data_IF_767742621692
#
_entry.id   IF_767742621692
#
_cell.length_a   1.000
_cell.length_b   1.000
_cell.length_c   1.000
_cell.angle_alpha   90.00
_cell.angle_beta   90.00
_cell.angle_gamma   90.00
#
_symmetry.space_group_name_H-M   'P 1'
#
loop_
_entity.id
_entity.type
_entity.pdbx_description
1 polymer ?
#
# COMPACT_ATOMS: atom_id res chain seq x y z
N UNK A 1 10.50 60.81 -1.06
CA UNK A 1 11.27 59.41 -0.18
C UNK A 1 10.16 58.33 -0.39
N UNK A 2 10.40 57.22 -0.98
CA UNK A 2 9.46 56.42 -1.13
C UNK A 2 10.30 55.02 -0.87
N UNK A 3 10.29 54.36 0.22
CA UNK A 3 10.79 53.38 0.73
C UNK A 3 11.03 51.74 0.29
N UNK A 4 11.38 51.31 -0.42
CA UNK A 4 10.88 50.19 -1.28
C UNK A 4 11.14 48.53 -0.17
N UNK A 5 10.35 48.11 0.46
CA UNK A 5 10.15 46.68 1.00
C UNK A 5 11.07 45.91 -0.03
N UNK A 6 11.87 45.03 0.85
CA UNK A 6 12.85 44.07 0.42
C UNK A 6 11.88 43.22 0.21
N UNK A 7 12.22 42.45 -0.82
CA UNK A 7 11.37 40.99 -1.26
C UNK A 7 12.19 40.12 -0.22
N UNK A 8 11.15 38.59 0.34
CA UNK A 8 11.32 37.91 1.25
C UNK A 8 11.96 36.27 0.43
N UNK A 9 13.19 36.52 0.94
CA UNK A 9 13.70 34.83 0.19
C UNK A 9 12.83 33.59 0.60
N UNK A 10 12.71 33.09 0.01
CA UNK A 10 11.74 31.14 0.59
C UNK A 10 12.99 30.87 0.57
N UNK A 11 13.50 30.07 1.54
CA UNK A 11 14.59 28.86 1.39
C UNK A 11 13.66 28.23 0.80
N UNK A 12 14.48 27.42 -0.05
CA UNK A 12 14.52 26.24 -0.74
C UNK A 12 15.10 25.12 -0.13
N UNK A 13 14.14 24.09 0.95
CA UNK A 13 13.97 23.14 1.40
C UNK A 13 14.49 21.93 0.33
N UNK A 14 15.49 21.62 0.26
CA UNK A 14 15.75 20.32 -0.44
C UNK A 14 15.74 19.07 0.27
N UNK A 15 14.38 18.29 0.13
CA UNK A 15 14.15 17.20 0.58
C UNK A 15 15.01 15.94 -0.07
N UNK A 16 15.54 15.33 0.42
CA UNK A 16 16.26 13.62 -0.21
C UNK A 16 15.26 13.17 -0.26
N UNK A 17 14.55 12.54 -1.23
CA UNK A 17 13.62 11.38 -1.06
C UNK A 17 14.45 9.95 -1.43
N UNK A 18 14.66 9.22 -0.52
CA UNK A 18 14.72 7.97 -0.24
C UNK A 18 13.93 7.17 -1.23
N UNK A 19 13.79 6.35 -1.84
CA UNK A 19 13.18 5.73 -2.80
C UNK A 19 12.61 4.46 -2.05
N UNK A 20 11.39 4.19 -1.39
CA UNK A 20 10.49 2.93 -1.24
C UNK A 20 10.71 1.68 -2.63
N UNK A 21 11.23 0.30 -2.13
CA UNK A 21 11.22 -0.47 -2.74
C UNK A 21 9.62 -0.89 -2.97
N UNK A 22 9.30 -0.80 -4.66
CA UNK A 22 8.03 -1.09 -4.64
C UNK A 22 7.76 -2.75 -5.43
N UNK A 23 7.54 -3.85 -4.68
CA UNK A 23 6.75 -5.06 -5.45
C UNK A 23 5.90 -4.97 -6.38
N UNK A 24 6.66 -5.74 -7.53
CA UNK A 24 5.22 -5.80 -8.65
C UNK A 24 4.03 -6.83 -8.34
N UNK A 25 3.11 -6.21 -8.72
CA UNK A 25 1.81 -7.16 -9.13
C UNK A 25 1.15 -5.95 -10.22
N UNK A 26 1.42 -7.29 -11.42
CA UNK A 26 1.29 -6.94 -12.98
C UNK A 26 -0.17 -7.24 -13.13
N UNK A 27 -0.78 -6.15 -13.74
CA UNK A 27 -1.85 -6.62 -14.64
C UNK A 27 -1.74 -5.59 -15.60
N UNK A 28 -1.41 -5.88 -16.93
CA UNK A 28 -1.63 -4.72 -18.32
C UNK A 28 -2.25 -5.58 -19.44
N UNK A 29 -3.42 -5.18 -20.07
CA UNK A 29 -3.33 -5.12 -21.42
C UNK A 29 -1.85 -4.15 -22.55
N UNK A 30 -1.78 -5.38 -23.27
CA UNK A 30 0.08 -4.95 -23.73
C UNK A 30 -0.78 -3.87 -25.38
N UNK A 31 0.14 -3.22 -25.24
CA UNK A 31 0.48 -2.79 -26.50
C UNK A 31 2.15 -2.58 -26.94
N UNK A 32 2.51 -3.36 -27.27
CA UNK A 32 4.33 -3.72 -27.12
C UNK A 32 4.72 -2.85 -29.04
N UNK A 33 5.18 -1.63 -28.75
CA UNK A 33 6.28 -1.65 -29.88
C UNK A 33 7.75 -1.95 -29.81
N UNK A 34 7.96 -2.36 -30.61
CA UNK A 34 9.53 -2.88 -30.47
C UNK A 34 9.76 -2.00 -31.59
N UNK A 35 11.33 -1.66 -31.44
CA UNK A 35 12.34 -0.81 -32.57
C UNK A 35 13.57 -2.20 -33.07
N UNK A 36 13.31 -2.63 -34.08
CA UNK A 36 14.24 -3.57 -34.74
C UNK A 36 15.03 -2.68 -35.32
N UNK A 37 16.56 -2.79 -35.08
CA UNK A 37 17.74 -1.88 -35.73
C UNK A 37 17.90 -3.26 -36.72
N UNK A 38 18.48 -2.55 -38.25
CA UNK A 38 18.91 -2.97 -39.07
C UNK A 38 19.77 -1.80 -39.87
N UNK A 39 21.28 -2.49 -39.98
CA UNK A 39 21.92 -0.88 -40.03
C UNK A 39 22.77 -1.34 -41.60
N UNK A 40 23.27 -0.67 -41.89
CA UNK A 40 24.34 -1.26 -42.68
C UNK A 40 24.67 -0.04 -44.26
N UNK A 41 25.87 0.44 -44.54
CA UNK A 41 27.10 0.63 -45.09
C UNK A 41 26.37 1.76 -46.28
N UNK A 42 27.66 2.74 -46.72
CA UNK A 42 27.42 4.04 -47.98
C UNK A 42 28.46 3.34 -49.34
N UNK A 43 28.46 3.69 -50.05
CA UNK A 43 27.42 4.76 -51.04
C UNK A 43 27.19 4.71 -52.32
N UNK A 44 26.71 5.75 -53.09
CA UNK A 44 26.80 6.12 -54.61
C UNK A 44 26.11 6.01 -55.44
N UNK A 45 25.56 6.78 -56.33
CA UNK A 45 24.78 7.11 -57.81
C UNK A 45 23.73 7.61 -58.05
N UNK A 46 23.79 8.65 -59.16
CA UNK A 46 22.63 9.22 -59.59
C UNK A 46 21.36 8.69 -60.70
N UNK A 47 20.69 9.17 -60.47
CA UNK A 47 19.62 9.18 -61.15
C UNK A 47 18.28 9.63 -61.02
N UNK A 48 18.01 11.06 -61.38
CA UNK A 48 16.66 11.95 -61.13
C UNK A 48 15.60 11.20 -61.64
N UNK A 49 14.64 10.65 -61.08
CA UNK A 49 13.55 10.77 -61.41
C UNK A 49 12.57 10.55 -60.31
N UNK A 50 11.40 11.22 -60.82
CA UNK A 50 10.25 11.73 -59.84
C UNK A 50 9.41 10.12 -59.02
N UNK A 51 9.92 9.76 -57.96
CA UNK A 51 9.41 8.75 -56.74
C UNK A 51 8.33 9.54 -56.18
N UNK A 52 6.91 9.84 -57.10
CA UNK A 52 5.53 10.10 -56.22
C UNK A 52 5.67 8.84 -54.57
N UNK A 53 5.20 9.73 -53.34
CA UNK A 53 4.86 9.54 -52.81
C UNK A 53 4.69 7.25 -51.78
N UNK A 54 5.82 7.10 -51.08
CA UNK A 54 6.48 6.28 -50.13
C UNK A 54 6.81 6.98 -48.85
N UNK A 55 6.55 7.84 -48.86
CA UNK A 55 6.93 8.51 -47.33
C UNK A 55 6.12 9.35 -46.84
N UNK A 56 4.50 8.94 -46.10
CA UNK A 56 3.56 9.31 -45.71
C UNK A 56 4.01 9.06 -43.60
N UNK A 57 5.22 9.68 -44.13
CA UNK A 57 6.17 9.41 -42.86
C UNK A 57 5.30 9.85 -41.20
N UNK A 58 4.68 9.24 -41.25
CA UNK A 58 3.79 9.33 -39.44
C UNK A 58 4.24 10.93 -39.19
N UNK A 59 2.88 11.40 -39.39
CA UNK A 59 2.77 12.82 -38.98
C UNK A 59 2.39 13.24 -37.51
N UNK A 60 3.31 13.07 -37.17
CA UNK A 60 3.64 13.02 -35.59
C UNK A 60 3.73 14.59 -35.06
N UNK A 61 3.22 14.99 -34.44
CA UNK A 61 3.10 16.60 -33.92
C UNK A 61 4.70 17.09 -33.37
N UNK A 62 5.58 17.93 -33.51
CA UNK A 62 6.71 17.99 -33.11
C UNK A 62 6.70 17.91 -32.02
N UNK A 63 8.07 17.07 -31.77
CA UNK A 63 8.57 17.14 -30.23
C UNK A 63 8.22 17.96 -28.83
N UNK A 64 7.30 17.40 -27.97
CA UNK A 64 6.98 18.40 -26.97
C UNK A 64 5.35 19.22 -27.28
N UNK A 65 5.13 18.92 -28.45
CA UNK A 65 3.68 19.48 -29.10
C UNK A 65 2.42 18.35 -28.63
N UNK A 66 2.03 18.58 -27.92
CA UNK A 66 0.70 17.92 -27.91
C UNK A 66 -0.68 17.91 -28.37
N UNK A 67 -1.08 17.03 -29.46
CA UNK A 67 -2.44 17.14 -29.85
C UNK A 67 -2.78 15.89 -30.44
N UNK A 68 -4.35 16.51 -29.76
CA UNK A 68 -4.69 14.51 -29.75
C UNK A 68 -6.34 15.60 -30.92
N UNK A 69 -6.87 14.05 -31.07
CA UNK A 69 -9.07 14.51 -31.30
C UNK A 69 -10.00 15.09 -31.16
N UNK A 70 -8.94 14.52 -29.31
CA UNK A 70 -10.37 14.78 -28.58
C UNK A 70 -10.08 16.14 -27.99
N UNK A 71 -8.75 16.91 -27.65
CA UNK A 71 -8.31 17.77 -27.20
C UNK A 71 -8.51 18.89 -28.23
N UNK A 72 -8.08 18.69 -29.51
CA UNK A 72 -8.70 19.77 -30.33
C UNK A 72 -9.87 20.21 -30.48
N UNK A 73 -11.33 18.88 -30.51
CA UNK A 73 -12.27 19.30 -30.26
C UNK A 73 -12.99 19.78 -29.02
N UNK A 74 -12.42 19.69 -27.79
CA UNK A 74 -12.87 19.87 -26.64
C UNK A 74 -12.73 20.94 -26.35
N UNK A 75 -11.52 21.94 -27.11
CA UNK A 75 -11.05 23.18 -26.91
C UNK A 75 -12.36 23.78 -27.82
N UNK A 76 -12.18 23.29 -29.31
CA UNK A 76 -12.96 24.31 -30.07
C UNK A 76 -14.38 24.42 -30.40
N UNK A 77 -14.82 23.44 -29.27
CA UNK A 77 -16.51 22.93 -29.19
C UNK A 77 -17.19 24.58 -29.30
N UNK A 78 -16.49 25.60 -28.85
CA UNK A 78 -16.93 27.20 -28.53
C UNK A 78 -16.04 28.16 -28.76
N UNK A 79 -16.67 29.53 -28.77
CA UNK A 79 -15.91 30.60 -28.52
C UNK A 79 -14.98 30.80 -27.12
N UNK A 80 -15.61 30.02 -26.41
CA UNK A 80 -14.32 30.47 -24.66
C UNK A 80 -14.55 28.66 -24.08
N UNK A 81 -14.51 28.07 -24.79
CA UNK A 81 -14.60 26.81 -24.25
C UNK A 81 -13.01 26.45 -24.01
N UNK A 82 -11.83 27.29 -24.58
CA UNK A 82 -10.35 26.98 -24.27
C UNK A 82 -10.25 27.83 -23.10
N UNK A 83 -10.92 28.92 -22.84
CA UNK A 83 -11.11 29.64 -21.56
C UNK A 83 -11.29 28.96 -20.50
N UNK A 84 -12.53 28.53 -20.45
CA UNK A 84 -13.49 27.30 -19.48
C UNK A 84 -12.38 25.87 -19.07
N UNK A 85 -11.50 25.16 -19.75
CA UNK A 85 -10.95 24.31 -19.73
C UNK A 85 -9.77 24.52 -19.14
N UNK A 86 -9.33 25.85 -19.39
CA UNK A 86 -7.53 26.24 -18.62
C UNK A 86 -8.11 27.13 -17.57
N UNK A 87 -9.35 27.52 -17.19
CA UNK A 87 -9.42 27.99 -15.53
C UNK A 87 -9.69 26.56 -15.38
N UNK A 88 -10.64 25.53 -15.43
CA UNK A 88 -10.93 24.35 -14.71
C UNK A 88 -9.48 24.07 -14.31
N UNK A 89 -8.58 23.81 -15.37
CA UNK A 89 -7.15 23.03 -15.28
C UNK A 89 -6.11 23.73 -13.86
N UNK A 90 -6.81 25.37 -13.93
CA UNK A 90 -5.85 26.41 -12.66
C UNK A 90 -6.79 26.22 -11.38
N UNK A 91 -7.86 25.89 -11.29
CA UNK A 91 -8.72 25.31 -10.25
C UNK A 91 -8.54 24.28 -9.36
N UNK A 92 -7.91 23.55 -10.32
CA UNK A 92 -7.38 21.64 -10.15
C UNK A 92 -6.08 21.85 -10.02
N UNK A 93 -5.31 22.72 -10.71
CA UNK A 93 -3.94 22.95 -9.48
C UNK A 93 -4.03 23.51 -8.59
N UNK A 94 -4.70 24.53 -7.86
CA UNK A 94 -4.91 25.20 -6.87
C UNK A 94 -5.42 24.54 -5.92
N UNK A 95 -6.33 23.21 -5.89
CA UNK A 95 -7.09 22.21 -5.61
C UNK A 95 -5.69 21.05 -4.68
N UNK A 96 -5.28 20.75 -5.61
CA UNK A 96 -3.89 19.76 -5.80
C UNK A 96 -2.56 20.35 -4.95
N UNK A 97 -2.52 21.78 -4.92
CA UNK A 97 -1.55 22.12 -4.13
C UNK A 97 -1.89 22.46 -2.74
N UNK A 98 -3.12 22.85 -2.58
CA UNK A 98 -3.43 22.78 -1.52
C UNK A 98 -3.56 21.51 -0.30
N UNK A 99 -4.10 20.30 -1.26
CA UNK A 99 -3.84 18.92 -0.45
C UNK A 99 -2.12 18.53 -0.26
N UNK A 100 -1.56 19.19 -1.30
CA UNK A 100 -0.35 18.86 -0.91
C UNK A 100 0.54 19.87 0.21
N UNK A 101 0.25 20.71 0.50
CA UNK A 101 0.53 21.56 1.95
C UNK A 101 -0.77 21.24 3.02
N UNK A 102 -1.34 20.92 3.09
CA UNK A 102 -2.38 19.71 4.03
C UNK A 102 -1.51 18.82 4.53
N UNK A 103 -1.26 17.65 3.54
CA UNK A 103 -0.63 16.41 3.96
C UNK A 103 1.40 16.53 4.64
N UNK A 104 2.05 18.10 4.13
CA UNK A 104 2.75 18.40 4.66
C UNK A 104 2.76 18.61 5.69
N UNK A 105 1.62 19.10 6.32
CA UNK A 105 1.86 19.23 7.31
C UNK A 105 1.39 18.29 8.63
N UNK A 106 0.63 17.32 7.97
CA UNK A 106 -0.03 16.47 8.69
C UNK A 106 1.20 15.36 8.75
N UNK A 107 2.05 15.30 7.80
CA UNK A 107 3.63 14.18 8.02
C UNK A 107 4.53 15.10 8.54
N UNK A 108 4.78 16.10 9.02
CA UNK A 108 5.54 17.22 9.43
C UNK A 108 5.16 16.81 11.19
N UNK A 109 3.53 16.73 11.15
CA UNK A 109 3.51 16.15 12.81
C UNK A 109 3.45 14.69 13.19
N UNK A 110 3.46 13.98 12.12
CA UNK A 110 3.85 12.62 12.59
C UNK A 110 5.48 12.32 12.67
N UNK A 111 6.03 12.92 11.76
CA UNK A 111 7.80 13.25 12.00
C UNK A 111 7.96 13.41 13.16
N UNK A 112 7.59 14.99 13.78
CA UNK A 112 7.83 14.98 15.05
C UNK A 112 7.24 14.14 16.13
N UNK A 113 6.27 13.57 16.12
CA UNK A 113 5.76 12.21 17.51
C UNK A 113 6.80 11.32 17.10
N UNK A 114 7.11 11.09 16.05
CA UNK A 114 7.60 9.62 15.76
C UNK A 114 9.59 10.20 16.00
N UNK A 115 9.71 11.34 16.20
CA UNK A 115 11.13 11.73 16.09
C UNK A 115 12.35 10.73 17.11
N UNK A 116 11.63 10.39 18.32
CA UNK A 116 12.67 10.02 19.66
C UNK A 116 12.99 8.24 18.65
N UNK A 117 12.47 8.15 17.67
CA UNK A 117 12.30 6.61 17.52
C UNK A 117 12.16 5.48 18.11
N UNK A 118 12.85 4.89 18.01
CA UNK A 118 12.64 3.22 18.86
C UNK A 118 14.21 2.89 19.32
N UNK A 119 14.95 3.74 19.83
CA UNK A 119 16.40 3.22 19.67
C UNK A 119 16.28 2.68 21.23
N UNK A 120 15.22 3.61 22.40
CA UNK A 120 15.16 3.32 23.86
C UNK A 120 14.70 1.94 24.15
N UNK A 121 14.00 1.49 23.02
CA UNK A 121 12.73 0.22 23.51
C UNK A 121 13.86 -0.59 22.62
N UNK A 122 14.97 -0.44 22.32
CA UNK A 122 15.81 -1.74 21.09
C UNK A 122 16.52 -2.34 22.23
N UNK A 123 16.25 -4.05 22.49
CA UNK A 123 16.78 -5.14 22.80
C UNK A 123 18.22 -5.56 22.58
N UNK A 124 19.02 -6.09 23.20
CA UNK A 124 19.93 -6.10 22.77
C UNK A 124 19.92 -7.79 21.92
N UNK A 125 20.51 -7.70 20.79
CA UNK A 125 20.96 -8.75 20.10
C UNK A 125 21.56 -10.15 20.72
N UNK A 126 20.56 -11.36 20.99
CA UNK A 126 21.04 -12.48 21.44
C UNK A 126 21.97 -13.13 20.66
N UNK A 127 23.44 -13.40 20.57
CA UNK A 127 24.12 -14.01 19.78
C UNK A 127 24.87 -15.53 20.06
N UNK A 128 23.47 -16.37 20.26
CA UNK A 128 23.90 -17.85 20.35
C UNK A 128 23.91 -18.37 19.37
N UNK A 129 25.28 -19.52 19.41
CA UNK A 129 25.60 -20.42 18.59
C UNK A 129 24.22 -21.33 18.45
N UNK A 130 24.36 -21.78 17.30
CA UNK A 130 23.37 -22.92 17.01
C UNK A 130 23.85 -24.50 17.52
N UNK A 131 23.21 -25.04 18.14
CA UNK A 131 23.40 -26.39 18.56
C UNK A 131 22.13 -27.31 18.28
N UNK A 132 22.54 -28.66 17.62
CA UNK A 132 22.23 -29.79 17.30
C UNK A 132 21.56 -30.46 18.91
N UNK A 133 21.89 -30.47 19.68
CA UNK A 133 21.60 -31.28 21.14
C UNK A 133 20.62 -30.28 21.83
N UNK A 134 19.11 -31.47 22.12
CA UNK A 134 18.01 -30.54 22.76
C UNK A 134 18.29 -30.89 24.24
N UNK A 135 18.68 -29.90 24.98
CA UNK A 135 18.59 -29.94 26.72
C UNK A 135 16.97 -30.28 27.09
N UNK A 136 16.78 -30.48 28.06
CA UNK A 136 15.43 -30.53 28.56
C UNK A 136 14.61 -29.35 28.45
N UNK A 137 15.66 -28.29 28.98
CA UNK A 137 15.09 -26.74 28.84
C UNK A 137 14.47 -26.04 27.63
N UNK A 138 15.05 -26.88 26.44
CA UNK A 138 14.72 -26.10 25.09
C UNK A 138 13.82 -27.03 24.68
N UNK A 139 13.63 -28.29 25.11
CA UNK A 139 12.46 -28.51 24.75
C UNK A 139 10.83 -28.27 25.29
N UNK A 140 11.26 -28.06 26.40
CA UNK A 140 9.84 -27.23 27.36
C UNK A 140 9.84 -26.08 26.55
N UNK A 141 10.41 -25.07 26.34
CA UNK A 141 10.60 -23.96 25.66
C UNK A 141 9.70 -24.39 24.14
N UNK A 142 10.35 -24.97 23.68
CA UNK A 142 9.70 -25.73 22.20
C UNK A 142 8.21 -25.80 22.56
N UNK A 143 7.90 -26.60 23.07
CA UNK A 143 6.39 -26.85 23.52
C UNK A 143 5.71 -25.80 23.98
N UNK A 144 6.00 -24.78 24.72
CA UNK A 144 5.39 -23.35 25.02
C UNK A 144 5.20 -22.71 23.91
N UNK A 145 6.34 -22.95 23.18
CA UNK A 145 6.41 -22.01 21.58
C UNK A 145 5.02 -22.22 20.90
N UNK A 146 5.29 -23.97 20.65
CA UNK A 146 3.88 -24.30 19.79
C UNK A 146 2.58 -24.01 20.60
N UNK A 147 2.24 -24.23 22.10
CA UNK A 147 1.12 -23.52 22.17
C UNK A 147 0.79 -21.73 22.17
N UNK A 148 2.06 -21.26 22.12
CA UNK A 148 1.93 -19.95 21.78
C UNK A 148 1.91 -19.27 20.80
N UNK A 149 2.44 -19.93 19.41
CA UNK A 149 2.97 -19.41 18.34
C UNK A 149 2.28 -20.02 17.07
N UNK A 150 1.86 -21.41 17.83
CA UNK A 150 1.35 -22.26 16.77
C UNK A 150 2.96 -23.11 15.98
N UNK A 151 2.28 -23.02 14.41
CA UNK A 151 3.24 -23.43 13.30
C UNK A 151 3.95 -22.11 12.85
N UNK A 152 4.28 -20.68 13.54
CA UNK A 152 5.37 -19.60 13.58
C UNK A 152 7.00 -20.77 14.03
N UNK A 153 7.24 -21.09 12.95
CA UNK A 153 8.60 -21.81 13.61
C UNK A 153 9.44 -21.02 13.19
N UNK A 154 9.23 -19.63 13.08
CA UNK A 154 10.62 -18.68 13.54
C UNK A 154 10.36 -18.18 14.94
N UNK A 155 8.71 -17.95 15.23
CA UNK A 155 8.81 -17.37 16.56
C UNK A 155 9.38 -17.80 17.35
N UNK A 156 9.30 -19.06 17.43
CA UNK A 156 9.66 -20.44 18.13
C UNK A 156 11.47 -20.38 18.16
N UNK A 157 11.79 -20.76 16.69
CA UNK A 157 13.34 -20.61 17.24
C UNK A 157 14.21 -19.52 18.30
N UNK A 158 13.10 -18.15 17.74
CA UNK A 158 13.97 -17.27 18.56
C UNK A 158 13.62 -17.05 19.69
N UNK A 159 12.52 -17.50 20.07
CA UNK A 159 12.40 -18.00 21.72
C UNK A 159 13.41 -18.74 22.37
N UNK A 160 14.25 -20.24 21.09
CA UNK A 160 14.74 -20.65 22.02
C UNK A 160 16.33 -20.19 21.59
N UNK A 161 16.08 -19.50 21.08
CA UNK A 161 17.17 -18.53 20.16
C UNK A 161 18.64 -19.56 20.23
N UNK A 162 18.77 -20.67 20.47
CA UNK A 162 20.05 -21.24 19.50
C UNK A 162 19.31 -22.90 18.85
N UNK A 163 18.16 -22.35 18.64
CA UNK A 163 17.85 -24.12 17.26
C UNK A 163 17.35 -22.83 15.74
N UNK A 164 17.45 -23.72 15.04
CA UNK A 164 17.08 -23.62 13.79
C UNK A 164 15.92 -23.49 13.68
N UNK A 165 14.90 -22.92 12.53
CA UNK A 165 13.70 -23.21 12.07
C UNK A 165 13.51 -25.04 11.04
N UNK A 166 14.57 -25.22 10.92
CA UNK A 166 14.40 -26.45 10.44
C UNK A 166 14.62 -27.73 11.63
N UNK A 167 15.35 -27.22 12.69
CA UNK A 167 15.98 -28.28 14.00
C UNK A 167 14.43 -28.12 14.79
N UNK A 168 13.40 -27.11 14.26
CA UNK A 168 11.99 -26.58 15.70
C UNK A 168 11.10 -27.69 14.62
N UNK A 169 10.99 -27.51 13.25
CA UNK A 169 10.14 -28.57 12.32
C UNK A 169 10.48 -29.83 12.51
N UNK A 170 11.92 -30.22 12.61
CA UNK A 170 12.00 -31.60 13.07
C UNK A 170 11.52 -32.16 14.31
N UNK A 171 11.84 -31.22 15.07
CA UNK A 171 11.23 -31.27 16.80
C UNK A 171 9.52 -31.87 16.88
N UNK A 172 9.00 -30.75 15.71
CA UNK A 172 7.59 -31.08 15.58
C UNK A 172 7.04 -32.44 15.30
N UNK A 173 7.85 -32.88 14.24
CA UNK A 173 7.23 -34.65 13.63
C UNK A 173 8.26 -35.48 14.76
N UNK A 174 9.45 -35.55 15.39
CA UNK A 174 9.84 -36.41 15.95
C UNK A 174 9.76 -36.37 17.17
N UNK A 175 9.15 -35.64 18.22
CA UNK A 175 8.04 -35.22 19.24
C UNK A 175 6.52 -35.56 19.68
N UNK A 176 6.13 -35.53 18.20
CA UNK A 176 4.60 -35.37 18.26
C UNK A 176 3.33 -35.92 19.08
N UNK A 177 4.39 -37.64 19.92
CA UNK A 177 3.39 -38.25 20.68
C UNK A 177 3.55 -38.23 21.95
N UNK A 178 5.00 -37.98 22.00
CA UNK A 178 5.95 -37.91 23.74
C UNK A 178 5.46 -36.20 24.40
N UNK A 179 4.98 -35.24 23.32
CA UNK A 179 4.49 -34.25 23.41
C UNK A 179 2.84 -33.72 23.73
N UNK A 180 2.52 -34.69 22.56
CA UNK A 180 0.96 -34.26 22.88
C UNK A 180 0.67 -33.05 21.70
N UNK A 181 1.73 -32.70 20.62
CA UNK A 181 1.95 -31.67 20.04
C UNK A 181 0.88 -31.45 19.19
N UNK A 182 -0.17 -31.33 18.79
CA UNK A 182 -1.17 -31.83 17.91
C UNK A 182 -2.64 -31.54 19.17
N UNK A 183 -2.36 -31.87 20.48
CA UNK A 183 -3.71 -31.50 21.12
C UNK A 183 -2.90 -30.09 21.81
N UNK A 184 -2.06 -29.68 21.75
CA UNK A 184 -1.46 -28.39 22.10
C UNK A 184 -1.29 -27.16 20.95
N UNK A 185 -1.47 -27.57 19.99
CA UNK A 185 -1.98 -26.83 18.54
C UNK A 185 -3.14 -26.74 18.75
N UNK A 186 -4.04 -27.64 19.01
CA UNK A 186 -5.39 -27.67 18.51
C UNK A 186 -5.56 -26.76 19.54
N UNK A 187 -5.15 -27.05 20.78
CA UNK A 187 -6.13 -25.69 22.06
C UNK A 187 -5.49 -24.37 21.78
N UNK A 188 -4.44 -24.05 20.53
CA UNK A 188 -3.79 -22.92 20.58
C UNK A 188 -4.88 -22.35 19.08
N UNK A 189 -5.27 -23.29 18.13
CA UNK A 189 -6.44 -23.20 17.59
C UNK A 189 -7.90 -22.63 17.78
N UNK A 190 -8.17 -23.15 18.74
CA UNK A 190 -9.00 -23.05 19.39
C UNK A 190 -9.69 -21.35 19.92
N UNK A 191 -7.79 -21.20 20.60
CA UNK A 191 -8.03 -19.50 21.08
C UNK A 191 -7.37 -18.65 20.18
N UNK A 192 -7.17 -19.17 18.91
CA UNK A 192 -7.45 -17.89 17.69
C UNK A 192 -8.48 -17.71 17.39
N UNK A 193 -9.04 -18.64 16.81
CA UNK A 193 -10.28 -18.51 16.08
C UNK A 193 -11.38 -18.12 17.08
N UNK A 194 -11.26 -17.98 18.26
CA UNK A 194 -12.00 -17.29 19.18
C UNK A 194 -12.08 -15.78 19.48
N UNK A 195 -10.47 -15.29 19.03
CA UNK A 195 -10.17 -14.05 19.14
C UNK A 195 -10.79 -12.87 18.30
N UNK A 196 -11.82 -11.73 18.68
CA UNK A 196 -12.16 -11.32 17.51
C UNK A 196 -11.12 -10.23 16.73
N UNK A 197 -11.16 -9.99 15.63
CA UNK A 197 -10.30 -9.22 14.81
C UNK A 197 -10.37 -7.60 14.89
N UNK A 198 -9.49 -7.26 16.46
CA UNK A 198 -9.56 -6.26 16.62
C UNK A 198 -9.14 -5.68 18.39
N UNK A 199 -8.32 -6.75 18.61
CA UNK A 199 -7.72 -6.45 20.21
C UNK A 199 -6.49 -5.85 20.27
N UNK A 200 -5.96 -5.13 19.69
CA UNK A 200 -5.02 -4.17 20.18
C UNK A 200 -3.80 -3.20 18.76
N UNK A 201 -5.29 -1.84 18.72
CA UNK A 201 -4.97 -0.82 18.42
C UNK A 201 -5.89 0.14 18.52
N UNK A 202 -5.43 0.68 20.11
CA UNK A 202 -5.92 1.80 20.95
C UNK A 202 -5.44 3.01 19.99
N UNK A 203 -6.58 3.68 19.66
CA UNK A 203 -5.83 5.61 19.31
C UNK A 203 -6.88 5.95 20.44
N UNK A 204 -6.76 6.62 22.02
CA UNK A 204 -6.51 7.24 23.09
C UNK A 204 -7.01 8.65 22.20
N UNK A 205 -7.85 9.49 22.80
CA UNK A 205 -7.32 10.58 22.44
C UNK A 205 -9.01 11.64 21.64
N UNK A 206 -9.69 11.90 22.82
CA UNK A 206 -11.42 12.88 22.54
C UNK A 206 -11.44 13.85 22.03
N UNK A 207 -12.99 14.19 21.18
CA UNK A 207 -13.54 15.12 21.49
C UNK A 207 -13.58 16.22 20.59
N UNK A 208 -14.40 16.54 19.54
CA UNK A 208 -14.31 17.90 18.97
C UNK A 208 -16.08 18.05 18.04
N UNK A 209 -16.88 18.37 19.33
CA UNK A 209 -18.36 18.72 18.66
C UNK A 209 -18.24 19.83 17.25
N UNK A 210 -18.67 19.61 16.85
CA UNK A 210 -20.04 20.72 15.91
C UNK A 210 -21.16 19.96 15.42
N UNK A 211 -22.29 20.94 15.99
CA UNK A 211 -23.64 20.50 15.61
C UNK A 211 -24.05 21.22 14.08
N UNK A 212 -25.04 20.60 13.41
CA UNK A 212 -25.89 21.67 12.96
C UNK A 212 -25.46 21.04 10.99
N UNK A 213 -26.84 20.84 10.06
CA UNK A 213 -28.58 20.97 10.06
C UNK A 213 -28.98 20.19 8.89
N UNK A 214 -30.55 19.83 9.60
CA UNK A 214 -31.38 19.78 8.25
C UNK A 214 -32.00 18.78 8.17
N UNK A 215 -33.39 17.67 8.58
CA UNK A 215 -34.16 17.73 7.82
C UNK A 215 -34.55 16.27 6.71
N UNK A 216 -34.75 15.35 6.63
CA UNK A 216 -36.42 15.20 6.24
C UNK A 216 -36.55 13.78 6.27
N UNK A 217 -37.89 13.85 6.40
CA UNK A 217 -38.97 12.59 5.81
C UNK A 217 -38.58 11.41 6.69
N UNK A 218 -39.77 11.31 7.69
CA UNK A 218 -40.55 9.94 8.26
C UNK A 218 -41.12 9.01 7.53
N UNK A 219 -41.14 7.28 7.45
CA UNK A 219 -42.24 6.69 6.72
C UNK A 219 -41.91 5.23 8.22
N UNK A 220 -42.66 4.45 8.00
CA UNK A 220 -43.37 3.19 9.03
C UNK A 220 -42.95 2.97 10.03
N UNK A 221 -44.01 3.11 11.22
CA UNK A 221 -45.08 1.99 12.12
C UNK A 221 -44.35 0.84 11.51
N UNK A 222 -44.32 -0.07 12.06
CA UNK A 222 -44.86 -1.58 12.90
C UNK A 222 -43.80 -2.57 13.46
N UNK A 223 -44.05 -2.40 14.34
CA UNK A 223 -43.60 -3.95 15.73
C UNK A 223 -45.05 -4.18 16.16
N UNK A 224 -45.03 -5.78 15.89
CA UNK A 224 -44.66 -6.59 17.13
C UNK A 224 -45.60 -7.62 16.69
N UNK A 225 -45.32 -9.26 16.52
CA UNK A 225 -44.50 -9.62 17.83
C UNK A 225 -44.69 -11.81 17.31
N UNK A 226 -43.63 -12.24 18.17
CA UNK A 226 -43.52 -13.49 18.46
C UNK A 226 -43.51 -14.95 17.47
N UNK A 227 -42.58 -15.78 18.00
CA UNK A 227 -42.46 -17.03 17.26
C UNK A 227 -43.39 -18.20 18.19
N UNK A 228 -43.77 -18.86 17.75
CA UNK A 228 -43.63 -20.28 18.70
C UNK A 228 -44.05 -21.84 18.11
N UNK A 229 -43.99 -22.89 17.38
CA UNK A 229 -43.49 -24.16 17.57
C UNK A 229 -44.51 -25.12 16.83
N UNK A 230 -43.95 -25.72 15.64
CA UNK A 230 -44.64 -27.14 15.68
C UNK A 230 -45.60 -28.02 16.08
N UNK A 231 -45.80 -28.94 15.25
CA UNK A 231 -46.20 -30.38 14.95
C UNK A 231 -47.37 -31.12 14.68
N UNK A 232 -47.45 -32.01 13.97
CA UNK A 232 -48.01 -32.97 13.50
C UNK A 232 -49.57 -32.94 13.16
N UNK A 233 -49.44 -33.77 11.73
CA UNK A 233 -50.20 -34.84 11.19
C UNK A 233 -51.72 -35.14 12.10
N UNK A 234 -52.73 -35.36 11.17
CA UNK A 234 -54.18 -35.84 11.27
C UNK A 234 -54.46 -36.28 9.98
N UNK A 235 -55.10 -37.86 10.31
CA UNK A 235 -55.39 -38.65 9.92
C UNK A 235 -55.16 -39.47 8.51
#
# INVERSE_FOLDING_TARGET
>A
MKKWRKPIRLKRTTVTMTQPRRLKKRLTPKHRCRPRRSGWAAPEHQTLLHRHHSQRSKCRPPKGMFLTQEDVAAVSCSASAANTVLRQLDMELVSLKRQVQNAKQLNSGLKQKMEAGIDDFRLPECNQKVNARWTTDEQLLAVQGVRKYGKDFQAIADVIGNKTVGQVKNFFVNYRRRFNLEEVLQEWEAEQGTRPPGGDSAPSGEEGKNSSNTTSSGKSTDEEEEEVVERSSFP
#
